data_IF_577975132460
#
_entry.id   IF_577975132460
#
_cell.length_a   1.000
_cell.length_b   1.000
_cell.length_c   1.000
_cell.angle_alpha   90.00
_cell.angle_beta   90.00
_cell.angle_gamma   90.00
#
_symmetry.space_group_name_H-M   'P 1'
#
loop_
_entity.id
_entity.type
_entity.pdbx_description
1 polymer ?
#
# COMPACT_ATOMS: atom_id res chain seq x y z
N UNK A 1 19.68 -16.62 -9.84
CA UNK A 1 18.64 -16.52 -8.66
C UNK A 1 17.45 -15.77 -8.43
N UNK A 2 16.26 -16.31 -8.15
CA UNK A 2 15.33 -14.91 -8.49
C UNK A 2 15.52 -13.77 -7.98
N UNK A 3 14.77 -12.83 -8.09
CA UNK A 3 14.53 -11.21 -7.73
C UNK A 3 13.30 -11.19 -6.78
N UNK A 4 13.46 -10.23 -6.06
CA UNK A 4 12.32 -9.34 -5.55
C UNK A 4 11.84 -8.34 -6.03
N UNK A 5 10.50 -8.13 -6.22
CA UNK A 5 10.00 -6.84 -6.84
C UNK A 5 9.53 -5.90 -5.99
N UNK A 6 9.76 -4.59 -5.84
CA UNK A 6 8.81 -3.68 -5.86
C UNK A 6 7.95 -3.26 -7.06
N UNK A 7 6.31 -3.15 -6.72
CA UNK A 7 5.72 -2.92 -8.04
C UNK A 7 4.38 -2.00 -7.08
N UNK A 8 4.05 -0.80 -7.70
CA UNK A 8 3.06 -0.17 -7.58
C UNK A 8 2.20 0.63 -8.72
N UNK A 9 1.40 0.90 -8.28
CA UNK A 9 0.00 0.85 -9.09
C UNK A 9 -0.46 2.61 -9.02
N UNK A 10 -0.90 3.49 -9.57
CA UNK A 10 -1.74 4.72 -9.68
C UNK A 10 -2.09 5.47 -10.58
N UNK A 11 -3.06 6.31 -10.40
CA UNK A 11 -3.72 7.11 -11.33
C UNK A 11 -3.84 8.40 -11.53
N UNK A 12 -3.33 9.38 -12.22
CA UNK A 12 -3.62 10.57 -12.56
C UNK A 12 -2.90 11.09 -11.74
N UNK A 13 -2.20 11.37 -11.40
CA UNK A 13 -0.53 11.70 -10.30
C UNK A 13 0.20 12.50 -11.28
N UNK A 14 0.84 13.42 -11.27
CA UNK A 14 1.77 13.76 -11.77
C UNK A 14 3.38 13.10 -11.35
N UNK A 15 4.30 13.42 -11.47
CA UNK A 15 5.74 12.81 -11.03
C UNK A 15 5.85 13.10 -9.96
N UNK A 16 5.75 14.48 -9.67
CA UNK A 16 6.11 15.57 -8.21
C UNK A 16 5.31 14.72 -6.74
N UNK A 17 3.92 13.80 -7.24
CA UNK A 17 3.10 13.62 -6.15
C UNK A 17 3.32 12.00 -5.84
N UNK A 18 4.65 11.48 -6.83
CA UNK A 18 4.94 9.74 -6.67
C UNK A 18 6.28 10.13 -6.47
N UNK A 19 7.00 11.08 -7.02
CA UNK A 19 8.27 11.32 -6.93
C UNK A 19 9.06 10.95 -5.08
N UNK A 20 8.60 11.19 -4.15
CA UNK A 20 8.93 10.62 -2.73
C UNK A 20 8.79 8.99 -3.03
N UNK A 21 8.34 8.46 -3.45
CA UNK A 21 8.13 7.14 -3.49
C UNK A 21 9.40 6.11 -4.12
N UNK A 22 9.90 6.88 -5.38
CA UNK A 22 10.25 6.43 -6.20
C UNK A 22 11.69 6.75 -5.40
N UNK A 23 11.59 8.05 -4.98
CA UNK A 23 13.32 8.65 -4.24
C UNK A 23 13.21 7.58 -3.37
N UNK A 24 12.33 7.39 -2.59
CA UNK A 24 12.94 6.83 -1.20
C UNK A 24 13.39 5.11 -1.50
N UNK A 25 12.56 4.60 -2.36
CA UNK A 25 12.99 3.12 -3.12
C UNK A 25 14.55 3.39 -3.33
N UNK A 26 14.70 4.49 -4.32
CA UNK A 26 16.00 4.60 -5.01
C UNK A 26 17.10 4.33 -3.87
N UNK A 27 16.86 5.15 -2.55
CA UNK A 27 17.86 5.28 -1.49
C UNK A 27 17.82 3.83 -0.59
N UNK A 28 16.39 3.30 -0.85
CA UNK A 28 16.38 2.07 0.35
C UNK A 28 17.44 0.85 0.29
N UNK A 29 18.82 1.00 -0.79
CA UNK A 29 19.53 0.03 -0.85
C UNK A 29 18.45 -1.56 -1.42
N UNK A 30 17.67 -1.20 -2.51
CA UNK A 30 16.98 -2.37 -2.89
C UNK A 30 17.36 -2.41 -3.84
N UNK A 31 17.81 -4.02 -4.21
CA UNK A 31 18.51 -4.27 -5.57
C UNK A 31 16.94 -4.99 -6.43
N UNK A 32 16.31 -5.40 -6.01
CA UNK A 32 15.42 -6.12 -7.48
C UNK A 32 15.09 -5.22 -8.20
N UNK A 33 14.05 -5.50 -9.11
CA UNK A 33 13.18 -5.22 -9.53
C UNK A 33 11.95 -4.20 -9.57
N UNK A 34 11.57 -2.74 -10.41
CA UNK A 34 11.31 -1.18 -9.94
C UNK A 34 10.46 -1.16 -10.96
N UNK A 35 8.55 -2.07 -11.01
CA UNK A 35 7.33 -1.44 -11.67
C UNK A 35 6.85 -0.53 -11.55
N UNK A 36 6.26 0.05 -12.17
CA UNK A 36 5.11 0.76 -11.52
C UNK A 36 3.93 1.49 -13.05
N UNK A 37 2.52 0.64 -12.74
CA UNK A 37 1.81 0.40 -13.37
C UNK A 37 1.25 2.07 -13.24
N UNK A 38 1.14 2.53 -14.38
CA UNK A 38 0.29 3.94 -14.62
C UNK A 38 -0.88 3.78 -15.28
N UNK A 39 -1.79 4.50 -14.50
CA UNK A 39 -3.52 4.27 -15.27
C UNK A 39 -3.68 5.77 -15.31
N UNK A 40 -4.10 6.11 -16.72
CA UNK A 40 -4.46 7.59 -17.11
C UNK A 40 -3.16 9.06 -16.86
N UNK A 41 -1.82 8.33 -17.11
CA UNK A 41 -1.01 9.34 -16.91
C UNK A 41 0.18 9.84 -17.68
N UNK A 42 0.13 11.03 -18.01
CA UNK A 42 1.36 11.77 -19.03
C UNK A 42 2.13 11.12 -19.56
N UNK A 43 2.66 11.19 -21.03
CA UNK A 43 3.88 10.55 -21.37
C UNK A 43 4.79 10.88 -20.57
N UNK A 44 4.88 12.64 -20.50
CA UNK A 44 5.90 13.25 -19.66
C UNK A 44 6.37 12.71 -18.31
N UNK A 45 5.05 12.22 -16.87
CA UNK A 45 5.66 11.61 -16.12
C UNK A 45 6.35 10.05 -16.15
N UNK A 46 5.16 9.59 -17.12
CA UNK A 46 5.82 8.11 -17.54
C UNK A 46 7.60 8.10 -18.16
N UNK A 47 8.06 9.10 -18.64
CA UNK A 47 8.97 9.82 -19.00
C UNK A 47 10.37 9.67 -17.67
N UNK A 48 9.52 10.12 -17.24
CA UNK A 48 10.45 10.96 -15.74
C UNK A 48 10.62 9.82 -14.80
N UNK A 49 9.33 8.79 -14.93
CA UNK A 49 10.02 7.70 -14.00
C UNK A 49 10.99 6.45 -14.31
N UNK A 50 10.60 6.48 -15.81
CA UNK A 50 11.35 5.69 -16.44
C UNK A 50 12.92 6.42 -16.26
N UNK A 51 13.05 7.68 -16.50
CA UNK A 51 14.50 8.27 -16.40
C UNK A 51 15.02 7.85 -14.38
N UNK A 52 13.90 7.53 -13.80
CA UNK A 52 14.45 7.59 -11.92
C UNK A 52 14.68 5.90 -12.36
N UNK A 53 14.73 4.78 -13.54
CA UNK A 53 15.24 3.59 -13.25
C UNK A 53 14.43 2.59 -13.31
N UNK A 54 12.92 2.78 -13.09
CA UNK A 54 11.74 1.98 -13.20
C UNK A 54 11.15 1.66 -14.36
N UNK A 55 10.66 0.19 -14.47
CA UNK A 55 9.84 -0.39 -15.46
C UNK A 55 8.67 0.77 -15.59
N UNK A 56 7.88 0.86 -16.43
CA UNK A 56 6.77 2.22 -16.57
C UNK A 56 5.31 0.60 -17.50
N UNK A 57 4.73 0.68 -17.01
CA UNK A 57 3.76 -0.02 -17.49
C UNK A 57 2.59 0.66 -18.16
N UNK A 58 2.16 1.39 -18.93
CA UNK A 58 0.94 2.43 -19.09
C UNK A 58 -0.28 1.83 -19.40
N UNK A 59 -1.21 2.23 -18.70
CA UNK A 59 -2.68 1.84 -19.19
C UNK A 59 -3.97 2.64 -18.89
N UNK A 60 -5.03 2.88 -20.06
CA UNK A 60 -6.10 3.24 -19.98
C UNK A 60 -7.07 2.29 -18.66
N UNK A 61 -8.00 3.54 -17.91
CA UNK A 61 -8.93 2.84 -17.43
C UNK A 61 -10.12 3.83 -18.17
N UNK A 62 -11.20 3.05 -18.06
CA UNK A 62 -12.80 4.13 -19.28
C UNK A 62 -13.31 4.39 -18.05
N UNK A 63 -12.74 4.17 -16.77
CA UNK A 63 -13.37 4.82 -15.57
C UNK A 63 -15.00 3.59 -14.84
N UNK A 64 -15.20 2.12 -15.84
CA UNK A 64 -15.94 1.73 -15.15
C UNK A 64 -15.75 1.33 -14.22
N UNK A 65 -14.57 0.95 -13.30
CA UNK A 65 -13.58 0.22 -11.81
C UNK A 65 -13.31 1.59 -11.01
N UNK A 66 -13.46 1.90 -9.87
CA UNK A 66 -12.96 2.60 -9.07
C UNK A 66 -11.32 2.07 -9.15
N UNK A 67 -10.41 3.28 -9.25
CA UNK A 67 -8.58 2.36 -8.89
C UNK A 67 -8.50 1.74 -8.13
N UNK A 68 -8.95 2.01 -6.68
CA UNK A 68 -9.15 0.98 -5.41
C UNK A 68 -9.16 -0.68 -6.39
N UNK A 69 -9.83 -1.19 -6.77
CA UNK A 69 -10.12 -2.13 -7.09
C UNK A 69 -9.37 -2.77 -8.86
N UNK A 70 -8.77 -1.68 -9.41
CA UNK A 70 -9.05 -2.05 -10.68
C UNK A 70 -7.47 -2.25 -10.67
N UNK A 71 -6.27 -1.48 -9.85
CA UNK A 71 -5.04 -1.91 -9.31
C UNK A 71 -4.69 -3.17 -8.89
N UNK A 72 -5.79 -3.94 -8.04
CA UNK A 72 -5.66 -5.14 -8.35
C UNK A 72 -5.84 -6.29 -9.54
N UNK A 73 -6.52 -5.92 -10.83
CA UNK A 73 -6.78 -6.48 -11.53
C UNK A 73 -5.47 -6.19 -12.49
N UNK A 74 -5.23 -5.16 -12.50
CA UNK A 74 -3.53 -5.17 -13.82
C UNK A 74 -2.55 -5.42 -12.33
N UNK A 75 -2.16 -5.53 -11.19
CA UNK A 75 -1.02 -6.17 -10.08
C UNK A 75 -1.55 -7.96 -10.46
N UNK A 76 -2.46 -8.30 -10.96
CA UNK A 76 -2.68 -10.12 -11.02
C UNK A 76 -2.42 -10.02 -12.47
N UNK A 77 -2.70 -9.43 -13.31
CA UNK A 77 -2.47 -9.62 -14.58
C UNK A 77 -0.88 -9.58 -14.88
N UNK A 78 0.35 -8.61 -14.28
CA UNK A 78 1.36 -8.60 -14.25
C UNK A 78 2.20 -9.95 -13.67
N UNK A 79 1.36 -10.13 -12.48
CA UNK A 79 2.22 -11.42 -11.66
C UNK A 79 1.69 -12.57 -12.23
N UNK A 80 0.76 -13.03 -12.50
CA UNK A 80 0.09 -14.35 -13.18
C UNK A 80 0.83 -15.15 -13.72
N UNK A 81 1.90 -14.53 -14.37
CA UNK A 81 2.87 -14.46 -15.57
C UNK A 81 4.31 -14.88 -15.38
N UNK A 82 4.55 -14.29 -14.30
CA UNK A 82 5.87 -14.13 -13.43
C UNK A 82 6.17 -14.77 -12.10
N UNK A 83 5.34 -15.50 -11.66
CA UNK A 83 5.30 -16.37 -10.61
C UNK A 83 6.59 -17.03 -10.15
N UNK A 84 7.39 -17.29 -11.20
CA UNK A 84 9.21 -17.86 -11.29
C UNK A 84 9.77 -16.90 -10.94
N UNK A 85 9.38 -15.62 -11.41
CA UNK A 85 10.69 -14.97 -11.59
C UNK A 85 11.28 -14.24 -10.81
N UNK A 86 10.28 -13.80 -9.40
CA UNK A 86 10.22 -13.29 -8.39
C UNK A 86 10.05 -14.44 -7.43
N UNK A 87 10.90 -13.72 -6.34
CA UNK A 87 10.69 -14.55 -4.85
C UNK A 87 10.04 -13.71 -4.07
N UNK A 88 10.05 -12.86 -3.70
CA UNK A 88 9.30 -11.55 -3.06
C UNK A 88 8.90 -10.46 -4.19
N UNK A 89 7.51 -10.21 -3.30
CA UNK A 89 6.76 -9.14 -4.04
C UNK A 89 6.34 -7.89 -3.02
N UNK A 90 6.61 -7.05 -2.95
CA UNK A 90 6.09 -5.89 -2.15
C UNK A 90 5.60 -5.17 -3.65
N UNK A 91 3.69 -4.77 -2.89
CA UNK A 91 3.32 -3.95 -3.89
C UNK A 91 2.75 -2.82 -2.58
N UNK A 92 2.30 -1.73 -3.11
CA UNK A 92 2.20 -0.36 -2.02
C UNK A 92 1.05 0.74 -2.54
N UNK A 93 0.81 1.10 -1.87
CA UNK A 93 0.51 2.66 -2.53
C UNK A 93 1.18 3.28 -2.55
N UNK A 94 1.32 4.47 -3.38
CA UNK A 94 2.63 5.40 -4.23
C UNK A 94 2.62 7.10 -3.66
N UNK A 95 1.80 7.26 -3.29
CA UNK A 95 1.90 8.67 -3.68
C UNK A 95 2.24 9.10 -1.97
N UNK A 96 1.12 8.17 -0.95
CA UNK A 96 1.77 8.45 0.75
C UNK A 96 2.81 7.41 1.04
N UNK A 97 3.34 6.91 0.64
CA UNK A 97 4.19 5.80 1.22
C UNK A 97 6.15 6.13 1.00
N UNK A 98 6.64 6.11 2.50
CA UNK A 98 7.54 6.07 2.07
C UNK A 98 8.66 4.78 2.28
N UNK A 99 10.01 4.38 1.90
CA UNK A 99 10.79 2.94 2.01
C UNK A 99 11.94 3.89 2.76
N UNK A 100 11.80 3.14 3.95
CA UNK A 100 13.72 3.89 4.96
C UNK A 100 14.38 2.64 4.71
N UNK A 101 14.20 1.97 4.38
CA UNK A 101 14.86 0.22 4.40
C UNK A 101 14.94 -0.51 3.04
N UNK A 102 15.71 -1.60 2.80
CA UNK A 102 15.36 -2.49 1.48
C UNK A 102 13.81 -3.67 2.82
N UNK A 103 12.77 -3.39 1.44
CA UNK A 103 12.14 -4.40 1.92
C UNK A 103 12.22 -6.10 2.24
N UNK A 104 13.11 -6.55 1.28
CA UNK A 104 14.40 -7.73 0.52
C UNK A 104 14.57 -8.21 2.07
N UNK A 105 15.95 -7.63 2.43
CA UNK A 105 15.86 -7.82 4.28
C UNK A 105 14.94 -8.18 5.01
N UNK A 106 14.20 -7.62 5.37
CA UNK A 106 13.21 -7.79 6.46
C UNK A 106 12.28 -9.01 6.28
N UNK A 107 11.98 -9.27 4.35
CA UNK A 107 11.13 -9.86 4.48
C UNK A 107 11.96 -11.45 4.74
N UNK A 108 13.42 -12.04 4.10
CA UNK A 108 14.23 -12.82 4.07
C UNK A 108 14.47 -13.76 5.62
N UNK A 109 14.48 -12.55 6.63
CA UNK A 109 14.38 -12.46 8.10
C UNK A 109 13.21 -13.13 8.73
N UNK A 110 12.33 -12.39 8.35
CA UNK A 110 11.04 -12.25 9.42
C UNK A 110 9.58 -13.21 8.66
N UNK A 111 9.63 -13.70 7.31
CA UNK A 111 8.62 -13.94 6.72
C UNK A 111 8.68 -15.53 7.22
N UNK A 112 9.65 -16.28 7.11
CA UNK A 112 9.53 -17.78 7.83
C UNK A 112 9.25 -18.56 7.08
N UNK A 113 8.27 -19.34 7.52
CA UNK A 113 7.03 -20.25 7.20
C UNK A 113 5.60 -19.49 6.66
N UNK A 114 5.48 -18.64 7.04
CA UNK A 114 4.53 -17.72 5.94
C UNK A 114 4.87 -17.26 4.96
N UNK A 115 3.84 -16.84 3.75
CA UNK A 115 4.00 -16.46 2.47
C UNK A 115 3.88 -15.27 2.33
N UNK A 116 3.12 -14.81 3.53
CA UNK A 116 2.16 -13.15 3.27
C UNK A 116 2.34 -12.58 4.83
N UNK A 117 3.06 -11.21 4.44
CA UNK A 117 3.00 -10.58 5.88
C UNK A 117 2.17 -9.30 5.31
N UNK A 118 1.06 -8.98 7.14
CA UNK A 118 -0.01 -7.95 6.48
C UNK A 118 0.48 -6.91 7.83
N UNK A 119 0.75 -5.45 7.57
CA UNK A 119 0.68 -4.60 8.29
C UNK A 119 -0.67 -4.46 9.38
N UNK A 120 -0.38 -4.21 10.63
CA UNK A 120 -1.30 -3.78 11.52
C UNK A 120 -1.53 -2.41 11.84
N UNK A 121 -2.60 -1.73 11.89
CA UNK A 121 -2.91 -0.37 12.33
C UNK A 121 -3.12 -0.45 13.52
N UNK A 122 -2.40 -1.44 14.55
CA UNK A 122 -2.31 -1.16 15.58
C UNK A 122 -3.57 -0.53 16.94
N UNK A 123 -5.32 -1.11 16.04
CA UNK A 123 -6.20 -0.54 16.79
C UNK A 123 -7.32 -1.97 16.54
N UNK A 124 -7.68 -1.97 16.83
CA UNK A 124 -9.16 -3.43 16.62
C UNK A 124 -10.43 -2.80 16.24
N UNK A 125 -10.76 -3.45 15.00
CA UNK A 125 -11.83 -3.02 13.91
C UNK A 125 -12.60 -2.69 14.46
N UNK A 126 -13.43 -3.39 15.81
CA UNK A 126 -14.64 -2.40 16.39
C UNK A 126 -13.98 -1.06 17.25
N UNK A 127 -13.05 -0.97 17.75
CA UNK A 127 -12.52 0.28 18.22
C UNK A 127 -12.18 1.77 16.85
N UNK A 128 -12.28 0.79 15.41
CA UNK A 128 -11.94 1.80 14.85
C UNK A 128 -13.27 1.98 13.27
N UNK A 129 -14.37 3.02 13.92
CA UNK A 129 -15.50 3.49 12.79
C UNK A 129 -15.80 3.52 11.55
N UNK A 130 -14.63 3.42 10.88
CA UNK A 130 -14.35 3.56 9.43
C UNK A 130 -14.53 1.97 8.95
N UNK A 131 -13.57 1.80 9.66
CA UNK A 131 -13.31 0.05 9.02
C UNK A 131 -14.37 -0.76 9.09
N UNK A 132 -14.98 -0.29 10.73
CA UNK A 132 -16.34 -1.56 11.12
C UNK A 132 -17.28 -1.34 10.36
N UNK A 133 -17.56 0.09 10.15
CA UNK A 133 -18.84 0.81 9.16
C UNK A 133 -18.70 -0.14 7.73
N UNK A 134 -17.61 0.07 6.91
CA UNK A 134 -17.05 -0.59 5.55
C UNK A 134 -16.88 -1.88 5.76
N UNK A 135 -16.62 -3.07 6.33
CA UNK A 135 -16.36 -4.39 6.72
C UNK A 135 -18.29 -4.43 6.99
N UNK A 136 -19.11 -4.09 7.74
CA UNK A 136 -20.64 -3.99 7.52
C UNK A 136 -21.33 -3.75 6.35
N UNK A 137 -21.08 -2.89 5.36
CA UNK A 137 -21.49 -2.36 4.48
C UNK A 137 -21.10 -3.46 3.28
N UNK A 138 -19.88 -4.13 3.33
CA UNK A 138 -19.77 -4.77 2.28
C UNK A 138 -19.66 -6.08 2.53
N UNK A 139 -19.86 -6.66 3.71
CA UNK A 139 -20.10 -8.23 4.42
C UNK A 139 -20.85 -8.41 4.46
N UNK A 140 -21.68 -7.88 5.95
CA UNK A 140 -22.47 -7.47 6.47
C UNK A 140 -22.21 -7.82 7.69
N UNK A 141 -23.21 -7.73 8.87
CA UNK A 141 -23.11 -7.71 10.34
C UNK A 141 -22.30 -9.13 11.03
N UNK A 142 -22.59 -10.45 10.37
CA UNK A 142 -22.39 -11.50 11.40
C UNK A 142 -20.69 -11.71 10.28
N UNK A 143 -20.41 -11.37 9.47
CA UNK A 143 -19.14 -11.03 9.50
C UNK A 143 -18.04 -10.76 9.84
N UNK A 144 -18.50 -9.52 10.24
CA UNK A 144 -17.96 -8.25 11.16
C UNK A 144 -17.75 -8.93 12.79
N UNK A 145 -18.92 -9.78 12.90
CA UNK A 145 -19.05 -9.99 14.36
C UNK A 145 -17.99 -10.88 14.45
N UNK A 146 -17.21 -11.81 13.65
CA UNK A 146 -16.58 -12.83 13.96
C UNK A 146 -15.49 -12.08 13.53
N UNK A 147 -15.00 -11.50 13.10
CA UNK A 147 -13.44 -10.22 12.73
C UNK A 147 -13.44 -9.33 13.43
N UNK A 148 -14.18 -8.47 14.56
CA UNK A 148 -14.45 -7.58 15.17
C UNK A 148 -13.14 -7.33 16.24
N UNK A 149 -12.66 -8.31 17.04
CA UNK A 149 -11.70 -8.74 17.92
C UNK A 149 -10.41 -8.51 17.36
N UNK A 150 -10.00 -9.10 15.90
CA UNK A 150 -8.69 -8.29 15.69
C UNK A 150 -8.31 -7.25 15.21
N UNK A 151 -7.13 -6.99 15.29
CA UNK A 151 -6.36 -5.82 14.68
C UNK A 151 -6.80 -5.09 12.97
N UNK A 152 -7.28 -3.96 12.93
CA UNK A 152 -6.99 -3.91 11.70
C UNK A 152 -5.94 -3.61 10.77
N UNK A 153 -5.71 -4.33 9.38
CA UNK A 153 -4.88 -4.73 8.56
C UNK A 153 -5.07 -3.47 7.28
N UNK A 154 -3.91 -3.27 7.27
CA UNK A 154 -4.13 -2.20 5.57
C UNK A 154 -3.15 -2.69 4.91
N UNK A 155 -4.60 -2.09 3.80
CA UNK A 155 -4.68 -2.96 2.22
C UNK A 155 -3.45 -1.93 1.23
N UNK A 156 -2.84 -0.78 1.58
CA UNK A 156 -2.37 -0.43 1.20
C UNK A 156 -0.58 -0.43 0.85
N UNK A 157 -0.13 -1.68 1.95
CA UNK A 157 0.77 -2.58 1.93
C UNK A 157 0.76 -4.04 1.78
N UNK A 158 1.20 -4.46 0.68
CA UNK A 158 1.31 -6.08 0.84
C UNK A 158 2.29 -6.89 0.22
N UNK A 159 2.82 -7.74 0.52
CA UNK A 159 4.07 -8.30 0.41
C UNK A 159 4.13 -9.61 0.83
N UNK A 160 5.25 -10.32 0.53
CA UNK A 160 5.45 -11.78 0.48
C UNK A 160 5.85 -12.65 -0.54
N UNK A 161 5.64 -13.62 -0.73
CA UNK A 161 6.26 -15.06 -2.01
C UNK A 161 4.91 -14.77 -3.10
N UNK A 162 6.02 -14.42 -4.22
CA UNK A 162 5.48 -14.04 -5.76
C UNK A 162 4.07 -14.78 -5.91
N UNK A 163 3.93 -16.09 -5.95
CA UNK A 163 2.84 -16.61 -5.99
C UNK A 163 1.71 -16.33 -4.87
N UNK A 164 1.47 -16.28 -3.91
CA UNK A 164 0.56 -15.98 -2.86
C UNK A 164 0.21 -14.21 -2.46
N UNK A 165 0.90 -13.33 -2.88
CA UNK A 165 0.73 -11.97 -3.35
C UNK A 165 -0.11 -12.01 -4.55
N UNK A 166 -0.04 -12.68 -5.57
CA UNK A 166 -0.34 -12.66 -6.80
C UNK A 166 -1.44 -13.18 -6.60
N UNK A 167 -2.21 -14.29 -6.06
CA UNK A 167 -3.27 -15.30 -5.63
C UNK A 167 -4.24 -14.46 -4.80
N UNK A 168 -4.00 -13.20 -4.22
CA UNK A 168 -4.13 -12.27 -3.08
C UNK A 168 -4.78 -11.70 -3.56
N UNK A 169 -4.02 -10.65 -4.90
CA UNK A 169 -4.23 -9.46 -5.51
C UNK A 169 -5.43 -10.50 -6.63
N UNK A 170 -5.45 -11.16 -7.22
CA UNK A 170 -6.87 -11.85 -7.95
C UNK A 170 -8.04 -11.84 -7.09
N UNK A 171 -8.28 -12.25 -5.81
CA UNK A 171 -8.95 -12.18 -4.80
C UNK A 171 -9.30 -11.37 -4.60
N UNK A 172 -9.10 -9.92 -4.28
CA UNK A 172 -8.71 -8.93 -3.79
C UNK A 172 -10.06 -8.21 -4.64
N UNK A 173 -9.70 -8.45 -6.03
CA UNK A 173 -10.43 -7.78 -7.08
C UNK A 173 -11.39 -8.53 -7.12
N UNK A 174 -11.58 -9.77 -7.12
CA UNK A 174 -12.96 -10.43 -7.08
C UNK A 174 -13.96 -9.62 -6.35
N UNK A 175 -13.50 -9.81 -5.20
CA UNK A 175 -14.35 -9.75 -3.81
C UNK A 175 -14.91 -8.04 -3.57
N UNK A 176 -13.63 -6.95 -3.83
CA UNK A 176 -13.93 -5.89 -3.73
C UNK A 176 -15.17 -5.13 -5.04
N UNK A 177 -14.87 -5.88 -6.14
CA UNK A 177 -15.21 -5.55 -7.29
C UNK A 177 -16.56 -5.47 -7.59
N UNK A 178 -17.62 -6.20 -6.95
CA UNK A 178 -18.78 -6.40 -6.84
C UNK A 178 -19.45 -5.52 -5.73
N UNK A 179 -18.53 -4.45 -5.02
CA UNK A 179 -19.32 -4.07 -3.57
C UNK A 179 -19.57 -2.77 -3.94
N UNK A 180 -20.58 -2.39 -3.33
CA UNK A 180 -20.98 -1.14 -3.39
C UNK A 180 -20.12 -0.06 -3.08
N UNK A 181 -19.30 -0.51 -2.34
CA UNK A 181 -18.05 0.70 -1.81
C UNK A 181 -16.90 0.74 -2.58
N UNK A 182 -16.63 2.12 -2.63
CA UNK A 182 -15.77 2.61 -3.43
C UNK A 182 -14.35 2.04 -2.52
N UNK A 183 -14.36 1.87 -1.17
CA UNK A 183 -13.35 1.13 -0.44
C UNK A 183 -13.06 -0.12 0.25
N UNK A 184 -13.87 -1.02 -0.64
CA UNK A 184 -14.12 -2.60 -0.48
C UNK A 184 -13.08 -3.15 -0.67
N UNK A 185 -11.95 -2.62 -0.97
CA UNK A 185 -10.74 -3.11 -1.10
C UNK A 185 -10.23 -3.62 0.31
N UNK A 186 -10.21 -2.51 1.39
CA UNK A 186 -9.77 -2.83 2.54
C UNK A 186 -10.62 -3.67 3.38
N UNK A 187 -11.92 -3.19 3.44
CA UNK A 187 -13.04 -4.41 4.03
C UNK A 187 -12.31 -5.77 3.66
N UNK A 188 -12.35 -6.23 2.00
CA UNK A 188 -12.32 -7.26 1.41
C UNK A 188 -10.84 -7.84 2.05
N UNK A 189 -9.51 -7.15 2.42
CA UNK A 189 -8.08 -7.71 2.85
C UNK A 189 -8.57 -7.58 4.25
N UNK A 190 -9.12 -7.43 5.28
CA UNK A 190 -9.34 -7.64 6.44
C UNK A 190 -10.31 -8.77 6.61
N UNK A 191 -10.92 -9.24 5.65
CA UNK A 191 -11.42 -10.29 5.94
C UNK A 191 -11.21 -11.34 5.09
N UNK A 192 -10.65 -10.99 4.31
CA UNK A 192 -9.93 -12.27 3.46
C UNK A 192 -8.37 -12.86 4.50
N UNK A 193 -8.06 -12.30 5.16
CA UNK A 193 -6.58 -12.38 5.78
C UNK A 193 -6.97 -13.55 7.55
N UNK A 194 -8.39 -13.41 7.78
CA UNK A 194 -8.27 -14.10 8.66
C UNK A 194 -9.31 -15.22 8.46
N UNK A 195 -9.43 -15.78 7.30
CA UNK A 195 -10.34 -16.88 6.66
C UNK A 195 -9.37 -17.71 6.37
N UNK A 196 -9.31 -18.91 5.75
CA UNK A 196 -8.98 -19.90 5.81
C UNK A 196 -8.72 -20.11 3.82
N UNK A 197 -7.26 -20.00 3.44
CA UNK A 197 -6.17 -20.63 3.81
C UNK A 197 -5.41 -19.23 4.26
N UNK A 198 -5.61 -18.27 4.40
CA UNK A 198 -4.71 -16.85 3.87
C UNK A 198 -4.71 -16.74 5.47
N UNK A 199 -5.64 -17.17 6.53
CA UNK A 199 -5.30 -17.00 8.20
C UNK A 199 -3.85 -17.28 8.42
N UNK A 200 -3.66 -18.67 7.77
CA UNK A 200 -2.19 -19.47 8.03
C UNK A 200 -1.54 -19.67 7.22
N UNK A 201 -1.42 -18.71 6.39
CA UNK A 201 -0.63 -17.88 5.40
C UNK A 201 0.14 -16.85 5.48
N UNK A 202 -0.04 -16.60 6.27
CA UNK A 202 -0.27 -14.54 6.43
C UNK A 202 0.17 -14.21 8.19
N UNK A 203 1.72 -13.80 8.26
CA UNK A 203 2.25 -13.38 9.44
C UNK A 203 1.31 -11.65 9.70
N UNK A 204 1.33 -11.64 10.42
CA UNK A 204 0.44 -10.30 10.94
C UNK A 204 1.52 -9.94 11.90
N UNK A 205 2.09 -8.24 11.11
CA UNK A 205 3.43 -7.53 11.59
C UNK A 205 2.70 -6.50 12.71
N UNK A 206 2.69 -6.69 14.18
CA UNK A 206 2.63 -5.66 14.73
C UNK A 206 3.78 -4.40 14.71
N UNK A 207 3.89 -3.10 15.16
CA UNK A 207 4.40 -1.80 15.58
C UNK A 207 6.02 -2.21 15.51
N UNK A 208 6.21 -3.30 16.51
CA UNK A 208 7.24 -3.87 17.07
C UNK A 208 8.06 -4.56 16.30
N UNK A 209 7.43 -5.38 15.31
CA UNK A 209 8.13 -5.67 14.33
C UNK A 209 9.04 -4.66 13.23
N UNK A 210 8.73 -3.81 13.26
CA UNK A 210 9.39 -2.70 12.59
C UNK A 210 9.17 -3.06 10.98
N UNK A 211 7.62 -3.93 10.23
CA UNK A 211 7.75 -4.01 9.35
C UNK A 211 6.95 -2.58 8.37
N UNK A 212 6.19 -2.46 8.75
CA UNK A 212 5.52 -0.78 7.79
C UNK A 212 4.96 -0.67 9.34
N UNK A 213 4.22 0.44 9.11
CA UNK A 213 3.47 1.39 9.77
C UNK A 213 2.60 2.67 9.42
N UNK A 214 1.40 2.42 9.43
CA UNK A 214 0.41 3.62 9.55
C UNK A 214 -0.12 4.73 10.31
N UNK A 215 0.71 5.67 9.54
CA UNK A 215 0.39 7.03 10.08
C UNK A 215 -1.17 7.68 10.33
N UNK A 216 -1.97 7.21 10.02
CA UNK A 216 -3.48 7.46 10.08
C UNK A 216 -4.07 7.77 11.29
N UNK A 217 -4.12 6.38 12.38
CA UNK A 217 -4.50 6.21 13.42
C UNK A 217 -3.34 6.72 14.50
N UNK A 218 -2.02 6.62 14.30
CA UNK A 218 -1.27 6.59 15.27
C UNK A 218 -1.04 7.65 15.33
N UNK A 219 -0.40 8.61 14.22
CA UNK A 219 0.47 9.94 14.09
C UNK A 219 -0.61 10.95 14.11
N UNK A 220 -1.62 10.50 13.09
CA UNK A 220 -2.49 12.18 12.77
C UNK A 220 -3.59 12.35 14.16
N UNK A 221 -3.35 13.59 14.76
CA UNK A 221 -3.68 14.10 15.19
C UNK A 221 -4.81 14.16 15.64
N UNK A 222 -5.62 14.42 15.20
CA UNK A 222 -6.89 14.09 15.56
C UNK A 222 -7.50 12.82 15.69
N UNK A 223 -6.96 11.78 14.82
CA UNK A 223 -7.35 10.57 15.04
C UNK A 223 -6.49 10.18 16.10
N UNK A 224 -5.83 10.19 16.37
CA UNK A 224 -4.60 10.26 17.96
C UNK A 224 -5.46 10.46 19.20
N UNK A 225 -5.89 11.43 18.98
CA UNK A 225 -7.37 12.03 20.51
C UNK A 225 -8.15 11.27 20.47
N UNK A 226 -8.96 10.52 19.10
CA UNK A 226 -10.10 9.86 19.34
C UNK A 226 -9.73 8.33 19.74
N UNK A 227 -8.73 7.79 18.72
CA UNK A 227 -8.48 6.27 18.81
C UNK A 227 -7.34 6.15 19.57
N UNK A 228 -6.57 7.08 20.42
CA UNK A 228 -5.25 6.79 21.32
C UNK A 228 -6.01 5.91 22.50
N UNK A 229 -6.66 6.14 23.12
CA UNK A 229 -7.11 5.02 24.12
C UNK A 229 -7.24 3.61 23.60
N UNK A 230 -7.70 3.47 22.57
CA UNK A 230 -7.85 2.30 21.82
C UNK A 230 -6.54 1.09 21.28
N UNK A 231 -5.61 1.72 20.95
CA UNK A 231 -3.96 1.63 20.46
C UNK A 231 -3.43 0.41 21.11
N UNK A 232 -3.37 -0.72 20.43
CA UNK A 232 -3.03 -1.89 21.15
C UNK A 232 -1.50 -1.66 21.37
N UNK A 233 -0.38 -0.64 21.17
CA UNK A 233 1.35 -0.03 21.06
C UNK A 233 1.05 0.98 21.14
N UNK A 234 2.29 1.51 21.52
CA UNK A 234 2.41 2.88 21.33
C UNK A 234 2.62 3.28 20.08
N UNK A 235 2.17 4.91 19.83
CA UNK A 235 2.88 5.48 18.56
C UNK A 235 3.94 5.33 18.05
N UNK A 236 4.55 5.59 16.84
CA UNK A 236 6.12 5.68 16.53
C UNK A 236 6.28 6.98 16.67
N UNK A 237 7.61 7.43 16.93
CA UNK A 237 8.01 8.29 16.63
C UNK A 237 9.00 8.77 15.78
N UNK A 238 9.64 10.22 15.46
CA UNK A 238 10.34 10.57 14.27
C UNK A 238 11.58 11.32 15.03
N UNK A 239 12.87 10.80 14.64
CA UNK A 239 13.91 11.03 14.85
C UNK A 239 15.21 10.47 14.07
N UNK A 240 16.30 11.84 13.71
CA UNK A 240 17.02 11.76 12.73
C UNK A 240 16.24 11.58 10.89
N UNK A 241 15.48 11.84 10.91
CA UNK A 241 14.73 12.02 9.58
C UNK A 241 14.07 10.46 9.34
N UNK A 242 14.03 9.59 10.60
CA UNK A 242 13.89 8.19 10.29
C UNK A 242 12.10 8.11 11.48
N UNK A 243 11.49 7.52 11.09
CA UNK A 243 10.07 6.74 11.79
C UNK A 243 10.75 5.95 12.23
N UNK A 244 10.63 5.53 13.89
CA UNK A 244 11.11 4.16 14.29
C UNK A 244 10.10 4.11 15.42
N UNK A 245 10.03 2.65 15.73
CA UNK A 245 9.09 1.81 16.69
C UNK A 245 9.74 2.49 18.26
N UNK A 246 8.65 2.55 18.92
CA UNK A 246 9.36 3.28 20.61
C UNK A 246 9.73 2.05 21.13
N UNK A 247 9.41 1.18 20.88
CA UNK A 247 10.11 -0.13 22.13
C UNK A 247 11.40 -0.73 21.80
N UNK A 248 11.40 -0.48 20.31
CA UNK A 248 12.93 -1.54 19.71
C UNK A 248 13.76 -0.20 19.29
N UNK A 249 13.09 0.84 18.92
CA UNK A 249 14.13 1.96 18.18
C UNK A 249 14.44 1.59 17.10
N UNK A 250 13.84 0.98 16.70
CA UNK A 250 14.29 0.39 15.34
C UNK A 250 13.33 1.09 14.13
N UNK A 251 13.95 1.71 12.95
CA UNK A 251 13.31 2.54 12.03
C UNK A 251 12.37 1.44 11.09
N UNK A 252 11.35 1.73 10.78
CA UNK A 252 10.50 0.98 10.02
C UNK A 252 10.91 0.78 8.57
N UNK A 253 10.22 -0.42 7.80
CA UNK A 253 11.21 -0.42 6.64
C UNK A 253 10.41 -0.10 5.54
N UNK A 254 9.38 0.16 5.83
CA UNK A 254 8.01 0.96 5.20
C UNK A 254 7.02 2.29 5.92
N UNK A 255 6.67 3.26 5.86
CA UNK A 255 5.92 4.00 6.65
C UNK A 255 4.90 4.84 5.17
N UNK A 256 3.43 4.47 5.73
CA UNK A 256 2.44 4.77 4.88
C UNK A 256 1.59 6.02 5.71
N UNK A 257 1.27 7.16 5.20
CA UNK A 257 -0.16 7.73 4.81
C UNK A 257 1.17 8.93 6.02
N UNK A 258 2.66 9.51 5.80
CA UNK A 258 3.53 10.11 6.39
C UNK A 258 3.26 11.28 5.90
N UNK A 259 1.90 11.65 5.00
CA UNK A 259 1.82 12.78 4.67
C UNK A 259 0.21 13.27 5.80
N UNK A 260 0.25 12.29 6.20
CA UNK A 260 -1.07 12.80 7.76
C UNK A 260 -0.36 13.64 8.63
N UNK A 261 1.43 13.66 8.59
CA UNK A 261 1.73 14.00 9.88
C UNK A 261 2.66 15.22 9.50
N UNK A 262 2.11 16.53 10.01
CA UNK A 262 2.89 17.78 9.57
C UNK A 262 4.18 17.72 8.87
N UNK A 263 4.71 17.87 10.24
CA UNK A 263 6.37 17.28 10.41
C UNK A 263 6.96 16.83 9.31
N UNK A 264 6.62 15.43 9.56
CA UNK A 264 7.17 14.08 8.81
C UNK A 264 6.57 14.54 7.10
N UNK A 265 5.87 15.21 6.66
CA UNK A 265 5.53 15.70 5.18
C UNK A 265 6.14 16.93 5.12
N UNK A 266 6.12 17.69 5.77
CA UNK A 266 7.29 18.80 5.63
C UNK A 266 9.14 18.44 5.31
N UNK A 267 8.73 17.36 6.29
CA UNK A 267 10.85 17.11 6.05
C UNK A 267 10.97 16.03 4.59
N UNK A 268 9.73 15.24 4.42
CA UNK A 268 9.92 14.31 3.18
C UNK A 268 10.04 15.42 1.93
N UNK A 269 8.71 16.42 1.91
CA UNK A 269 9.06 17.30 1.13
C UNK A 269 10.02 18.06 0.69
N UNK A 270 10.74 18.50 1.81
CA UNK A 270 12.39 19.25 1.69
C UNK A 270 13.30 18.20 1.16
N UNK A 271 13.33 17.32 1.98
CA UNK A 271 14.65 16.06 1.57
C UNK A 271 14.35 15.29 -0.22
N UNK A 272 13.01 15.41 -0.55
CA UNK A 272 12.90 14.81 -2.12
C UNK A 272 12.61 16.17 -2.88
N UNK A 273 12.59 17.80 -2.22
CA UNK A 273 12.44 18.63 -3.26
C UNK A 273 11.44 18.72 -4.16
N UNK A 274 9.76 17.97 -3.64
CA UNK A 274 8.88 18.16 -4.17
C UNK A 274 8.06 19.45 -2.96
N UNK A 275 6.47 19.83 -3.44
CA UNK A 275 5.65 20.26 -2.44
C UNK A 275 4.22 19.40 -3.02
N UNK A 276 3.99 18.62 -2.09
CA UNK A 276 3.16 17.24 -2.21
C UNK A 276 1.93 18.55 -1.86
N UNK A 277 1.13 18.85 -3.15
CA UNK A 277 -0.29 19.61 -2.78
C UNK A 277 -0.78 18.57 -2.60
N UNK A 278 -1.97 18.51 -1.15
CA UNK A 278 -2.65 17.80 -1.00
C UNK A 278 -4.05 18.04 -1.74
N UNK A 279 -3.97 18.69 -2.94
CA UNK A 279 -5.20 19.04 -3.70
C UNK A 279 -4.78 18.60 -5.71
N UNK A 280 -5.62 17.64 -5.38
CA UNK A 280 -4.98 16.64 -6.48
C UNK A 280 -5.64 17.44 -8.14
N UNK A 281 -4.42 17.91 -8.80
CA UNK A 281 -4.23 18.32 -10.13
C UNK A 281 -4.21 16.67 -11.01
N UNK A 282 -5.24 16.50 -12.01
CA UNK A 282 -4.89 15.55 -12.97
C UNK A 282 -4.22 15.90 -13.96
N UNK A 283 -2.66 15.59 -14.10
CA UNK A 283 -2.03 15.84 -15.28
C UNK A 283 -2.25 15.27 -16.77
N UNK A 284 -3.40 15.27 -16.86
CA UNK A 284 -4.49 14.88 -18.17
C UNK A 284 -4.05 15.73 -18.84
N UNK A 285 -3.69 15.14 -20.32
CA UNK A 285 -3.58 16.26 -21.08
C UNK A 285 -4.93 15.48 -21.88
N UNK A 286 -6.58 16.12 -21.98
CA UNK A 286 -7.44 15.91 -22.61
C UNK A 286 -6.99 15.47 -23.86
N UNK A 287 -6.25 16.07 -24.85
CA UNK A 287 -5.93 16.12 -26.52
C UNK A 287 -5.06 14.12 -26.42
N UNK A 288 -4.80 13.57 -25.39
CA UNK A 288 -4.47 12.39 -25.33
C UNK A 288 -5.10 11.02 -25.68
N UNK A 289 -6.52 11.58 -25.01
CA UNK A 289 -7.78 10.74 -24.99
C UNK A 289 -8.60 10.64 -26.12
N UNK A 290 -8.53 10.64 -26.80
CA UNK A 290 -9.63 10.16 -28.21
C UNK A 290 -10.02 8.50 -27.89
N UNK A 291 -11.06 8.29 -26.96
CA UNK A 291 -11.65 7.40 -27.50
C UNK A 291 -12.01 6.77 -28.68
N UNK A 292 -11.62 5.90 -28.67
CA UNK A 292 -11.66 4.58 -29.96
C UNK A 292 -12.79 4.08 -29.76
N UNK A 293 -14.13 4.66 -29.66
CA UNK A 293 -15.62 3.87 -30.04
C UNK A 293 -15.56 2.92 -30.67
N UNK A 294 -14.76 2.10 -31.54
CA UNK A 294 -14.97 0.89 -32.06
C UNK A 294 -14.37 -0.17 -31.47
N UNK A 295 -15.26 -0.70 -30.97
CA UNK A 295 -15.07 -2.66 -31.28
C UNK A 295 -16.55 -2.55 -30.48
#
# INVERSE_FOLDING_TARGET
MEKDLIIGAFSNYNYDAVKPWIDSINQSNFEGDKVLITINVSTETNRKIHDAGFTVIPKISNGKMMFHMERFYHLYNFLKHKKHEYRYVVTTDVRDVIFQKSPSDWLSKNLKEHKLVASSEAIKIENETWNRENIIKCFGKDLYNDIKKYEVLCVGIIAGECEAVCDLTAMLFQLSSNRADWVADQAAYNVLLRMYPYNNLTKIAMLENAWAMNAHVTNRESQYNEFGPYLLEERPFFEDGLVKDVKTKVPFTIVHQYDRVRDWKNFYEQKFQVKINSQYTPDINPNVFTYRTDV
#
